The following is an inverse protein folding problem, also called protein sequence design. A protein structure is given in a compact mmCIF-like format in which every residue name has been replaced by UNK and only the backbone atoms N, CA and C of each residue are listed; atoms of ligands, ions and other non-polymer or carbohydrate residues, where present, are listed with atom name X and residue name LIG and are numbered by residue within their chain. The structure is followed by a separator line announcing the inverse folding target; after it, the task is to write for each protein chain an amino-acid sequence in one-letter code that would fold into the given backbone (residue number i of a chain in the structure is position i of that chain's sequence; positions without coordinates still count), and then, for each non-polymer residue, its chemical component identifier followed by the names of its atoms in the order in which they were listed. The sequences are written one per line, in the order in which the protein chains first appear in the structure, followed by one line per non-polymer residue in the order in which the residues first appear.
data_IF_472592519416
#
_entry.id   IF_472592519416
#
_cell.length_a   1.000
_cell.length_b   1.000
_cell.length_c   1.000
_cell.angle_alpha   90.00
_cell.angle_beta   90.00
_cell.angle_gamma   90.00
#
_symmetry.space_group_name_H-M   'P 1'
#
loop_
_entity.id
_entity.type
_entity.pdbx_description
1 polymer ?
#
# COMPACT_ATOMS: atom_id res chain seq x y z
N UNK A 1 -4.71 -25.05 29.71
CA UNK A 1 -3.17 -24.85 28.74
C UNK A 1 -2.63 -25.55 27.89
N UNK A 2 -3.24 -25.05 26.85
CA UNK A 2 -1.79 -25.95 25.34
C UNK A 2 -2.06 -24.81 24.75
N UNK A 3 -0.28 -23.94 24.67
CA UNK A 3 -0.01 -23.08 23.59
C UNK A 3 0.23 -23.93 22.18
N UNK A 4 -1.32 -23.30 21.37
CA UNK A 4 -0.74 -23.80 19.95
C UNK A 4 0.50 -22.83 19.40
N UNK A 5 1.76 -23.49 19.03
CA UNK A 5 2.68 -22.73 18.61
C UNK A 5 2.70 -22.96 17.01
N UNK A 6 2.28 -21.47 16.39
CA UNK A 6 2.13 -21.39 14.99
C UNK A 6 3.42 -21.31 14.54
N UNK A 7 3.97 -22.51 14.07
CA UNK A 7 5.21 -22.55 12.69
C UNK A 7 5.15 -21.98 11.83
N UNK A 8 6.50 -21.74 11.25
CA UNK A 8 6.56 -20.48 10.12
C UNK A 8 6.72 -21.43 9.11
N UNK A 9 5.49 -21.33 8.24
CA UNK A 9 6.36 -21.39 6.52
C UNK A 9 7.04 -22.13 5.75
N UNK A 10 7.69 -22.99 5.51
CA UNK A 10 9.20 -23.22 5.18
C UNK A 10 8.95 -22.74 3.78
N UNK A 11 10.45 -22.51 3.28
CA UNK A 11 10.86 -21.51 2.04
C UNK A 11 10.68 -22.90 0.59
N UNK A 12 10.28 -23.81 0.98
CA UNK A 12 10.25 -25.14 0.05
C UNK A 12 9.03 -24.90 -0.97
N UNK A 13 7.83 -24.31 -0.55
CA UNK A 13 6.67 -23.93 -1.25
C UNK A 13 7.07 -23.09 -2.68
N UNK A 14 8.33 -22.78 -2.93
CA UNK A 14 8.08 -21.60 -4.20
C UNK A 14 8.88 -22.15 -5.51
N UNK A 15 9.04 -23.74 -5.37
CA UNK A 15 9.81 -24.02 -6.66
C UNK A 15 9.05 -25.43 -7.49
N UNK A 16 8.40 -24.92 -8.15
CA UNK A 16 8.14 -25.68 -9.92
C UNK A 16 7.39 -25.16 -10.39
N UNK A 17 7.84 -24.56 -11.44
CA UNK A 17 7.44 -24.29 -13.08
C UNK A 17 6.55 -25.42 -13.65
N UNK A 18 5.60 -25.97 -13.39
CA UNK A 18 4.30 -26.74 -14.68
C UNK A 18 2.67 -26.44 -14.33
N UNK A 19 2.07 -26.10 -14.89
CA UNK A 19 0.96 -26.21 -15.24
C UNK A 19 -0.15 -27.31 -14.84
N UNK A 20 -0.03 -27.46 -13.75
CA UNK A 20 -1.04 -28.52 -13.10
C UNK A 20 -1.78 -27.97 -11.55
N UNK A 21 -3.11 -28.05 -11.32
CA UNK A 21 -4.01 -27.60 -10.38
C UNK A 21 -2.98 -27.98 -9.30
N UNK A 22 -2.40 -26.76 -8.21
CA UNK A 22 -2.47 -26.50 -6.91
C UNK A 22 -3.75 -27.24 -6.25
N UNK A 23 -3.79 -28.23 -5.94
CA UNK A 23 -4.90 -28.64 -4.72
C UNK A 23 -4.31 -27.80 -3.75
N UNK A 24 -4.58 -26.73 -3.09
CA UNK A 24 -4.03 -26.06 -1.84
C UNK A 24 -4.90 -26.86 -0.81
N UNK A 25 -3.99 -27.98 -0.13
CA UNK A 25 -4.68 -28.45 0.93
C UNK A 25 -5.08 -27.42 1.82
N UNK A 26 -6.56 -26.61 2.07
CA UNK A 26 -6.90 -25.49 3.13
C UNK A 26 -6.84 -26.44 4.73
N UNK A 27 -5.66 -26.85 5.17
CA UNK A 27 -5.56 -27.10 6.36
C UNK A 27 -5.98 -26.75 7.32
N UNK A 28 -6.74 -27.03 8.23
CA UNK A 28 -7.48 -26.26 9.51
C UNK A 28 -6.99 -25.51 10.10
N UNK A 29 -5.08 -25.16 10.18
CA UNK A 29 -4.42 -24.57 10.44
C UNK A 29 -4.09 -23.05 9.21
N UNK A 30 -4.91 -22.88 8.45
CA UNK A 30 -4.71 -21.28 7.80
C UNK A 30 -5.41 -20.70 8.74
N UNK A 31 -4.55 -19.80 8.91
CA UNK A 31 -4.84 -18.25 10.04
C UNK A 31 -4.59 -17.37 8.90
N UNK A 32 -6.03 -16.75 8.27
CA UNK A 32 -5.75 -15.46 7.42
C UNK A 32 -4.67 -14.52 7.76
N UNK A 33 -5.15 -13.83 9.47
CA UNK A 33 -4.69 -12.87 9.36
C UNK A 33 -2.73 -13.26 9.70
N UNK A 34 -2.58 -14.42 10.08
CA UNK A 34 -1.00 -14.26 9.95
C UNK A 34 -0.76 -14.01 8.54
N UNK A 35 -0.81 -14.79 7.36
CA UNK A 35 -0.89 -14.15 6.33
C UNK A 35 -1.38 -13.14 5.60
N UNK A 36 -2.18 -12.54 6.00
CA UNK A 36 -2.02 -10.79 5.85
C UNK A 36 -0.77 -9.98 6.47
N UNK A 37 -0.48 -9.97 7.81
CA UNK A 37 1.06 -9.70 8.52
C UNK A 37 2.14 -9.95 7.42
N UNK A 38 2.76 -11.00 7.14
CA UNK A 38 3.14 -11.27 6.01
C UNK A 38 3.23 -10.59 4.95
N UNK A 39 1.93 -10.85 4.37
CA UNK A 39 1.85 -9.86 2.89
C UNK A 39 2.12 -8.24 3.16
N UNK A 40 1.77 -7.48 3.82
CA UNK A 40 2.06 -5.96 4.55
C UNK A 40 3.65 -6.18 4.82
N UNK A 41 4.19 -7.15 5.27
CA UNK A 41 5.72 -7.65 5.81
C UNK A 41 6.52 -7.18 4.58
N UNK A 42 5.87 -7.96 3.50
CA UNK A 42 6.57 -8.18 2.27
C UNK A 42 6.45 -6.50 1.46
N UNK A 43 5.54 -5.98 1.70
CA UNK A 43 5.66 -4.32 0.62
C UNK A 43 6.59 -3.37 1.94
N UNK A 44 6.76 -3.87 2.78
CA UNK A 44 7.45 -2.84 4.06
C UNK A 44 9.30 -3.71 3.99
N UNK A 45 9.47 -4.64 3.47
CA UNK A 45 10.61 -4.56 3.18
C UNK A 45 11.42 -4.40 2.49
N UNK A 46 10.07 -4.24 1.26
CA UNK A 46 10.46 -3.68 0.03
C UNK A 46 10.46 -2.03 -0.04
N UNK A 47 10.39 -1.42 0.78
CA UNK A 47 9.92 0.12 0.94
C UNK A 47 11.20 1.28 0.38
N UNK A 48 12.46 0.42 0.18
CA UNK A 48 12.93 1.66 0.17
C UNK A 48 12.81 1.42 -1.68
N UNK A 49 12.21 0.54 -2.61
CA UNK A 49 11.91 1.01 -3.92
C UNK A 49 10.90 1.67 -3.77
N UNK A 50 9.92 1.52 -2.95
CA UNK A 50 8.96 2.54 -2.74
C UNK A 50 9.41 4.26 -2.76
N UNK A 51 10.69 4.18 -1.92
CA UNK A 51 11.15 5.64 -1.67
C UNK A 51 11.38 6.17 -2.58
N UNK A 52 12.20 5.48 -3.67
CA UNK A 52 12.85 5.40 -4.77
C UNK A 52 11.90 5.81 -6.08
N UNK A 53 11.05 5.42 -6.08
CA UNK A 53 10.21 5.57 -7.08
C UNK A 53 9.32 6.70 -6.85
N UNK A 54 9.06 7.24 -5.46
CA UNK A 54 9.02 8.70 -5.11
C UNK A 54 9.76 9.53 -5.66
N UNK A 55 10.68 9.48 -5.10
CA UNK A 55 11.90 10.37 -5.73
C UNK A 55 11.84 10.83 -7.21
N UNK A 56 12.20 9.22 -7.99
CA UNK A 56 12.09 9.73 -9.32
C UNK A 56 11.15 10.55 -9.78
N UNK A 57 9.94 10.37 -9.39
CA UNK A 57 8.67 10.98 -9.97
C UNK A 57 8.43 12.51 -9.32
N UNK A 58 9.42 12.85 -8.38
CA UNK A 58 9.08 14.27 -7.82
C UNK A 58 8.07 14.42 -6.27
N UNK A 59 7.70 13.18 -5.59
CA UNK A 59 6.75 12.96 -4.81
C UNK A 59 8.17 12.44 -3.27
N UNK A 60 7.20 12.82 -2.39
CA UNK A 60 7.80 12.03 -1.03
C UNK A 60 6.98 10.87 -0.88
N UNK A 61 6.91 10.39 0.89
CA UNK A 61 6.53 9.18 0.87
C UNK A 61 7.19 7.56 -0.11
N UNK A 62 6.21 7.01 0.62
CA UNK A 62 6.22 5.23 -0.10
C UNK A 62 5.50 5.44 -1.76
N UNK A 63 5.92 5.58 -2.89
CA UNK A 63 4.97 5.64 -3.71
C UNK A 63 5.20 3.87 -4.66
N UNK A 64 4.56 2.98 -4.37
CA UNK A 64 4.64 1.54 -4.60
C UNK A 64 4.63 1.45 -6.02
N UNK A 65 5.55 0.57 -6.75
CA UNK A 65 5.44 0.62 -8.13
C UNK A 65 3.88 -0.63 -8.59
N UNK A 66 3.70 -0.25 -9.70
CA UNK A 66 2.28 -1.23 -10.21
C UNK A 66 2.60 -2.75 -10.07
N UNK A 67 3.77 -3.02 -11.07
CA UNK A 67 4.42 -4.62 -10.51
C UNK A 67 5.62 -4.72 -10.12
N UNK A 68 5.52 -5.05 -8.72
CA UNK A 68 6.69 -5.53 -7.86
C UNK A 68 6.96 -6.91 -7.84
N UNK A 69 8.12 -7.64 -7.99
CA UNK A 69 9.11 -8.64 -7.85
C UNK A 69 9.94 -8.83 -6.37
N UNK A 70 10.59 -9.71 -6.75
CA UNK A 70 11.39 -10.08 -5.72
C UNK A 70 11.96 -9.10 -5.33
N UNK A 71 12.58 -8.09 -5.89
CA UNK A 71 13.78 -6.26 -5.43
C UNK A 71 12.60 -5.25 -4.97
N UNK A 72 11.28 -5.45 -5.35
CA UNK A 72 10.70 -4.28 -5.39
C UNK A 72 10.76 -3.48 -6.17
N UNK A 73 11.56 -3.29 -7.26
CA UNK A 73 11.86 -2.68 -8.18
C UNK A 73 10.72 -2.81 -9.60
N UNK A 74 9.86 -1.68 -10.09
CA UNK A 74 8.65 -1.54 -11.04
C UNK A 74 9.36 -2.63 -12.42
N UNK A 75 8.77 -4.08 -12.35
CA UNK A 75 9.11 -4.64 -13.34
C UNK A 75 7.81 -4.49 -14.28
N UNK A 76 6.97 -3.70 -14.71
CA UNK A 76 5.57 -3.37 -15.58
C UNK A 76 6.64 -3.16 -16.91
N UNK A 77 6.27 -4.61 -17.91
CA UNK A 77 6.33 -4.34 -19.07
C UNK A 77 6.46 -2.93 -19.80
N UNK A 78 7.61 -3.01 -20.27
CA UNK A 78 7.74 -1.62 -21.48
C UNK A 78 6.53 -1.39 -22.55
N UNK A 79 5.62 -2.22 -22.63
CA UNK A 79 4.58 -2.26 -23.86
C UNK A 79 3.17 -1.17 -23.02
N UNK A 80 3.66 -1.67 -21.54
CA UNK A 80 2.27 -0.65 -20.84
C UNK A 80 3.01 0.50 -19.84
N UNK A 81 3.81 1.90 -20.42
CA UNK A 81 4.40 2.47 -19.96
C UNK A 81 3.44 3.26 -18.65
N UNK A 82 1.98 3.71 -19.12
CA UNK A 82 1.13 4.48 -18.75
C UNK A 82 0.76 3.89 -17.81
N UNK A 83 0.20 2.41 -17.12
CA UNK A 83 -0.26 2.14 -15.82
C UNK A 83 1.10 2.29 -14.87
N UNK A 84 2.31 2.29 -14.77
CA UNK A 84 3.32 2.29 -14.08
C UNK A 84 3.65 3.92 -14.19
N UNK A 85 3.06 4.40 -14.51
CA UNK A 85 2.93 6.05 -14.79
C UNK A 85 2.08 6.90 -13.68
N UNK A 86 1.01 6.21 -14.35
CA UNK A 86 -0.34 7.07 -13.55
C UNK A 86 -1.08 6.13 -12.57
N UNK A 87 -1.07 4.74 -12.49
CA UNK A 87 -1.98 3.64 -11.58
C UNK A 87 -1.25 3.74 -10.54
N UNK A 88 -1.19 4.77 -9.43
CA UNK A 88 -0.52 5.34 -8.05
C UNK A 88 -1.70 4.58 -7.30
N UNK A 89 -2.68 4.26 -7.08
CA UNK A 89 -4.40 3.83 -6.12
C UNK A 89 -3.40 2.71 -5.78
N UNK A 90 -2.61 1.89 -6.07
CA UNK A 90 -1.81 0.67 -5.66
C UNK A 90 -1.14 1.16 -4.21
N UNK A 91 -0.71 2.37 -3.86
CA UNK A 91 -0.29 3.13 -2.52
C UNK A 91 -1.34 3.08 -2.04
N UNK A 92 -2.52 3.70 -2.25
CA UNK A 92 -3.90 3.91 -1.38
C UNK A 92 -3.88 2.55 -0.73
N UNK A 93 -4.10 1.58 -1.55
CA UNK A 93 -4.71 -0.04 -1.44
C UNK A 93 -3.96 -0.85 -0.62
N UNK A 94 -2.55 -0.75 -0.98
CA UNK A 94 -1.42 -1.35 0.47
C UNK A 94 -2.04 -0.34 1.68
N UNK A 95 -2.21 0.80 1.91
CA UNK A 95 -2.84 1.29 3.10
C UNK A 95 -4.38 1.02 3.52
N UNK A 96 -5.28 0.54 2.84
CA UNK A 96 -6.58 0.27 2.99
C UNK A 96 -6.17 -1.28 3.59
N UNK A 97 -5.45 -2.06 2.79
CA UNK A 97 -5.15 -3.71 3.02
C UNK A 97 -4.53 -3.31 4.45
N UNK A 98 -3.65 -2.24 5.15
CA UNK A 98 -2.90 -2.23 6.61
C UNK A 98 -4.24 -1.31 7.46
N UNK A 99 -4.79 -0.84 7.20
CA UNK A 99 -6.69 -0.19 7.61
C UNK A 99 -7.23 -1.93 7.89
N UNK A 100 -7.41 -2.43 7.20
CA UNK A 100 -8.50 -3.90 7.37
C UNK A 100 -7.63 -4.88 8.26
N UNK A 101 -6.23 -4.63 7.80
CA UNK A 101 -5.59 -5.69 8.68
C UNK A 101 -5.13 -5.05 10.63
N UNK A 102 -5.66 -3.78 10.75
CA UNK A 102 -5.88 -2.82 12.17
C UNK A 102 -7.30 -3.35 12.45
N UNK A 103 -8.07 -3.18 11.46
CA UNK A 103 -9.73 -3.43 12.11
C UNK A 103 -9.95 -5.01 12.72
N UNK A 104 -8.98 -5.83 11.68
CA UNK A 104 -9.24 -7.43 12.09
C UNK A 104 -8.59 -7.63 13.33
N UNK A 105 -7.08 -7.15 13.42
CA UNK A 105 -6.86 -7.81 14.60
C UNK A 105 -6.46 -6.90 16.08
N UNK A 106 -6.25 -5.27 15.80
CA UNK A 106 -6.06 -4.22 16.71
C UNK A 106 -4.90 -4.56 16.84
N UNK A 107 -3.40 -5.15 16.19
CA UNK A 107 -2.27 -5.49 16.49
C UNK A 107 -1.52 -4.17 16.41
N UNK A 108 -1.58 -3.13 17.36
CA UNK A 108 -0.62 -2.24 18.04
C UNK A 108 0.76 -2.69 18.51
N UNK A 109 1.08 -3.40 18.54
CA UNK A 109 2.68 -3.49 18.09
C UNK A 109 3.21 -3.57 17.23
N UNK A 110 2.05 -4.39 15.88
CA UNK A 110 2.92 -4.24 14.61
C UNK A 110 3.02 -2.52 14.29
N UNK A 111 1.44 -1.44 15.13
CA UNK A 111 1.83 -0.35 14.39
C UNK A 111 3.31 0.05 15.04
N UNK A 112 3.61 -0.02 16.44
CA UNK A 112 4.62 1.10 17.07
C UNK A 112 5.75 0.30 17.07
N UNK A 113 6.23 -0.88 16.37
CA UNK A 113 7.16 -0.92 16.72
C UNK A 113 7.66 -2.59 15.42
N UNK A 114 7.14 -2.36 14.92
CA UNK A 114 7.38 -3.48 13.71
C UNK A 114 6.65 -2.51 11.93
N UNK A 115 6.95 -1.54 11.89
CA UNK A 115 7.07 -0.61 10.67
C UNK A 115 5.43 -0.55 10.20
N UNK A 116 4.89 -1.38 10.79
CA UNK A 116 3.47 -1.01 10.36
C UNK A 116 2.75 0.40 10.29
N UNK A 117 2.97 0.82 11.21
CA UNK A 117 3.08 2.58 11.41
C UNK A 117 3.37 3.64 10.57
N UNK A 118 4.88 2.93 10.11
CA UNK A 118 5.24 3.72 9.00
C UNK A 118 4.90 3.53 7.11
N UNK A 119 4.64 1.75 6.89
CA UNK A 119 3.85 1.92 6.20
C UNK A 119 2.71 2.90 6.03
N UNK A 120 1.77 3.26 6.80
CA UNK A 120 0.37 4.17 6.44
C UNK A 120 0.90 5.52 6.71
N UNK A 121 1.88 6.15 7.63
CA UNK A 121 2.04 7.07 7.59
C UNK A 121 2.52 7.95 6.67
N UNK A 122 3.68 6.66 5.50
CA UNK A 122 4.41 6.96 4.26
C UNK A 122 4.12 6.96 2.99
N UNK A 123 3.07 5.82 3.26
CA UNK A 123 1.52 5.85 2.24
C UNK A 123 0.86 7.57 2.01
N UNK A 124 0.59 8.15 3.10
CA UNK A 124 -0.38 8.80 3.86
C UNK A 124 0.42 10.27 3.27
N UNK A 125 2.06 10.42 3.78
CA UNK A 125 3.03 11.25 3.17
C UNK A 125 3.27 11.27 1.58
N UNK A 126 3.05 10.42 0.92
CA UNK A 126 2.99 10.19 -0.80
C UNK A 126 2.01 11.05 -1.00
N UNK A 127 0.64 10.79 -0.49
CA UNK A 127 -0.66 11.52 -1.18
C UNK A 127 -0.69 12.82 -0.55
N UNK A 128 -0.04 13.25 0.22
CA UNK A 128 0.43 14.62 0.78
C UNK A 128 1.02 15.51 0.32
N UNK A 129 2.02 14.74 -0.43
CA UNK A 129 2.56 15.45 -1.63
C UNK A 129 2.57 14.99 -3.04
N UNK A 130 1.63 14.73 -3.02
CA UNK A 130 0.75 14.27 -4.52
C UNK A 130 -0.34 15.28 -5.14
N UNK A 131 -0.85 15.55 -4.15
CA UNK A 131 -2.31 16.69 -4.11
C UNK A 131 -1.71 18.23 -4.40
N UNK A 132 -2.86 18.41 -4.86
CA UNK A 132 -2.34 19.84 -5.40
C UNK A 132 -3.38 20.75 -4.79
N UNK A 133 -3.35 21.93 -4.71
CA UNK A 133 -4.56 23.28 -3.78
C UNK A 133 -4.65 23.68 -4.91
N UNK A 134 -6.35 23.59 -5.58
CA UNK A 134 -6.84 24.11 -6.14
C UNK A 134 -7.57 25.75 -5.81
N UNK A 135 -6.66 26.84 -5.86
CA UNK A 135 -6.81 27.80 -5.69
C UNK A 135 -8.00 28.73 -5.92
N UNK A 136 -8.69 28.53 -7.20
CA UNK A 136 -10.15 28.95 -7.57
C UNK A 136 -11.52 27.48 -7.35
N UNK A 137 -10.81 26.61 -6.73
CA UNK A 137 -12.32 25.48 -6.49
C UNK A 137 -12.01 25.71 -4.96
N UNK A 138 -10.91 26.19 -3.94
CA UNK A 138 -11.06 26.19 -2.61
C UNK A 138 -10.59 24.37 -1.89
N UNK A 139 -10.31 24.02 -3.57
CA UNK A 139 -9.63 21.93 -2.76
C UNK A 139 -8.62 21.82 -3.16
N UNK A 140 -8.40 20.47 -2.78
CA UNK A 140 -7.08 19.74 -3.40
C UNK A 140 -7.81 18.77 -4.39
N UNK A 141 -6.74 19.05 -5.56
CA UNK A 141 -7.14 18.09 -6.41
C UNK A 141 -6.08 16.75 -6.80
N UNK A 142 -6.59 15.57 -7.24
CA UNK A 142 -5.32 14.55 -7.57
C UNK A 142 -5.48 14.64 -9.14
N UNK A 143 -4.59 15.16 -10.10
CA UNK A 143 -4.81 14.96 -11.33
C UNK A 143 -3.91 14.12 -12.28
N UNK A 144 -3.89 13.69 -12.99
CA UNK A 144 -3.00 13.42 -14.06
C UNK A 144 -2.78 11.41 -13.14
N UNK A 145 -4.12 10.81 -12.97
CA UNK A 145 -3.83 9.31 -12.59
C UNK A 145 -4.28 8.51 -13.51
N UNK A 146 -4.27 7.30 -13.49
CA UNK A 146 -5.40 6.19 -13.93
C UNK A 146 -6.14 5.53 -12.70
N UNK A 147 -7.21 5.26 -13.03
CA UNK A 147 -8.04 4.57 -12.46
C UNK A 147 -8.25 3.39 -12.01
N UNK A 148 -8.51 2.35 -11.28
CA UNK A 148 -8.38 0.93 -11.62
C UNK A 148 -9.45 0.37 -12.83
N UNK A 149 -9.65 1.40 -13.19
CA UNK A 149 -10.29 0.94 -14.97
C UNK A 149 -9.29 1.50 -15.87
N UNK A 150 -8.74 0.49 -16.65
CA UNK A 150 -7.37 0.71 -16.90
C UNK A 150 -7.87 1.33 -18.30
N UNK A 151 -8.94 0.88 -18.64
CA UNK A 151 -9.41 1.35 -20.19
C UNK A 151 -9.58 2.59 -20.43
N UNK A 152 -9.77 3.30 -19.58
CA UNK A 152 -10.01 4.90 -18.66
C UNK A 152 -9.05 5.44 -19.53
N UNK A 153 -7.60 5.16 -20.32
CA UNK A 153 -6.51 6.20 -20.57
C UNK A 153 -7.18 7.12 -21.38
N UNK A 154 -6.17 8.40 -21.61
CA UNK A 154 -4.89 8.03 -21.27
C UNK A 154 -4.34 8.57 -19.70
N UNK A 155 -5.00 9.12 -19.35
CA UNK A 155 -4.86 9.54 -17.80
C UNK A 155 -7.07 10.16 -17.15
N UNK A 156 -7.08 10.21 -16.26
CA UNK A 156 -8.08 11.37 -15.50
C UNK A 156 -7.57 11.90 -14.59
N UNK A 157 -8.54 13.41 -14.34
CA UNK A 157 -8.02 13.86 -12.91
C UNK A 157 -9.45 13.98 -11.67
N UNK A 158 -9.13 13.87 -10.90
CA UNK A 158 -9.76 13.38 -9.76
C UNK A 158 -10.72 12.08 -10.02
N UNK A 159 -10.10 10.84 -9.90
CA UNK A 159 -10.61 9.78 -10.20
C UNK A 159 -10.83 9.66 -8.50
N UNK A 160 -12.64 9.38 -8.78
CA UNK A 160 -13.38 8.81 -7.54
C UNK A 160 -12.48 8.02 -6.56
N UNK A 161 -12.18 6.72 -7.21
CA UNK A 161 -10.96 5.45 -6.50
C UNK A 161 -10.01 5.99 -5.99
N UNK A 162 -9.18 6.79 -7.20
CA UNK A 162 -7.79 7.23 -6.23
C UNK A 162 -7.73 8.37 -5.39
N UNK A 163 -9.00 9.00 -5.38
CA UNK A 163 -9.55 10.31 -4.47
C UNK A 163 -9.75 9.28 -3.31
N UNK A 164 -10.60 8.77 -2.90
CA UNK A 164 -11.11 8.02 -2.20
C UNK A 164 -9.70 7.47 -0.95
N UNK A 165 -9.07 6.48 -1.83
CA UNK A 165 -7.94 5.73 -1.15
C UNK A 165 -6.77 6.83 -0.49
N UNK A 166 -6.93 7.71 -1.19
CA UNK A 166 -6.11 9.20 -0.82
C UNK A 166 -6.52 9.27 0.62
N UNK A 167 -7.44 9.75 0.82
CA UNK A 167 -8.66 10.28 2.06
C UNK A 167 -8.07 9.29 3.06
N UNK A 168 -8.42 8.21 2.75
CA UNK A 168 -8.35 7.05 3.24
C UNK A 168 -7.46 6.72 4.44
N UNK A 169 -6.33 6.71 3.64
CA UNK A 169 -4.79 6.87 3.91
C UNK A 169 -4.05 7.68 4.91
N UNK A 170 -4.66 9.30 4.46
CA UNK A 170 -4.25 10.02 4.93
C UNK A 170 -5.24 10.31 7.12
N UNK A 171 -6.72 9.57 6.82
CA UNK A 171 -7.13 9.27 7.85
C UNK A 171 -6.71 8.46 8.66
N UNK A 172 -6.38 7.12 8.10
CA UNK A 172 -5.73 6.09 8.79
C UNK A 172 -4.41 6.86 9.88
N UNK A 173 -3.87 7.15 9.04
CA UNK A 173 -2.24 7.88 9.30
C UNK A 173 -3.11 8.75 10.73
N UNK A 174 -3.72 9.82 10.49
CA UNK A 174 -3.90 10.35 11.57
C UNK A 174 -4.92 9.74 12.68
N UNK A 175 -5.84 8.47 12.51
CA UNK A 175 -6.17 7.88 13.47
C UNK A 175 -5.09 6.78 14.24
N UNK A 176 -4.22 6.52 13.78
CA UNK A 176 -3.29 5.83 14.73
C UNK A 176 -1.78 6.84 15.23
N UNK A 177 -2.03 8.04 15.04
CA UNK A 177 -0.85 9.12 15.27
C UNK A 177 -0.41 8.48 16.52
N UNK A 178 -1.26 8.71 17.51
CA UNK A 178 -1.16 8.50 19.16
C UNK A 178 -0.30 7.07 18.85
N UNK A 179 -0.45 6.16 18.48
CA UNK A 179 0.27 4.84 18.69
C UNK A 179 1.28 4.63 18.18
N UNK A 180 1.66 5.60 17.03
CA UNK A 180 3.01 5.36 16.05
C UNK A 180 3.79 6.60 16.64
N UNK A 181 3.26 7.36 17.10
CA UNK A 181 3.88 8.71 17.40
C UNK A 181 4.30 9.63 16.20
N UNK A 182 3.74 9.27 14.84
CA UNK A 182 4.11 9.86 14.05
C UNK A 182 2.48 10.81 13.53
N UNK A 183 3.02 12.96 13.94
CA UNK A 183 2.09 13.15 14.02
C UNK A 183 1.59 13.57 11.99
N UNK A 184 0.07 13.55 12.03
CA UNK A 184 -0.22 14.02 10.50
C UNK A 184 -0.13 15.43 10.46
N UNK A 185 0.94 15.78 9.75
CA UNK A 185 0.56 18.00 9.12
C UNK A 185 -0.93 18.04 8.96
N UNK A 186 -1.39 19.18 9.52
CA UNK A 186 -2.67 19.76 9.13
C UNK A 186 -3.66 19.92 7.69
N UNK A 187 -1.47 19.98 6.90
CA UNK A 187 -2.12 20.38 5.23
C UNK A 187 -2.31 19.09 4.83
N UNK A 188 -2.47 17.90 5.18
CA UNK A 188 -2.52 16.67 4.45
C UNK A 188 -4.18 16.20 5.28
N UNK A 189 -4.13 16.56 6.62
CA UNK A 189 -5.87 16.68 6.95
C UNK A 189 -6.46 17.39 6.40
N UNK A 190 -6.26 18.56 5.64
CA UNK A 190 -6.88 19.36 4.59
C UNK A 190 -7.69 18.83 3.47
N UNK A 191 -7.09 17.66 2.93
CA UNK A 191 -6.66 17.45 1.30
C UNK A 191 -7.64 15.86 1.63
#
# INVERSE_FOLDING_TARGET
MTSGKCERVSSEAITSSSKHLIKLWVGEDFCPLLLAKEILSYRIALRESAVHNARVFGYEGWRFPWESARTGIDVTPNCCPEVRLYEMHVTGDIAFAARQYIAATGNRDWLANELGGDLIYECARFWGSRAVYNNKKKQYEILTVLPPDEDALPFKNNSVFTNAVAALSIQLADSVSCITNKKTPQSWIDI
#
